data_IF_026060634455
#
_entry.id   IF_026060634455
#
_cell.length_a   1.000
_cell.length_b   1.000
_cell.length_c   1.000
_cell.angle_alpha   90.00
_cell.angle_beta   90.00
_cell.angle_gamma   90.00
#
_symmetry.space_group_name_H-M   'P 1'
#
loop_
_entity.id
_entity.type
_entity.pdbx_description
1 polymer ?
#
# COMPACT_ATOMS: atom_id res chain seq x y z
N UNK A 1 -31.38 4.80 22.12
CA UNK A 1 -32.54 5.41 21.68
C UNK A 1 -32.20 3.85 20.75
N UNK A 2 -32.98 2.98 20.92
CA UNK A 2 -32.92 1.60 19.88
C UNK A 2 -33.99 1.96 18.63
N UNK A 3 -34.03 2.88 17.77
CA UNK A 3 -34.54 3.32 16.76
C UNK A 3 -33.99 2.80 15.67
N UNK A 4 -33.37 2.03 15.79
CA UNK A 4 -32.66 0.70 14.30
C UNK A 4 -32.10 1.55 13.22
N UNK A 5 -31.84 3.11 13.59
CA UNK A 5 -31.02 3.72 12.85
C UNK A 5 -29.64 3.24 12.43
N UNK A 6 -28.82 2.37 13.47
CA UNK A 6 -27.81 1.77 13.84
C UNK A 6 -27.95 0.77 12.85
N UNK A 7 -28.68 0.12 12.65
CA UNK A 7 -28.80 -1.28 12.08
C UNK A 7 -29.16 -1.15 10.64
N UNK A 8 -29.88 0.15 10.06
CA UNK A 8 -29.71 0.63 8.94
C UNK A 8 -28.30 0.95 8.52
N UNK A 9 -27.70 1.60 9.25
CA UNK A 9 -26.49 1.79 8.77
C UNK A 9 -25.39 0.46 8.57
N UNK A 10 -25.20 -0.51 9.45
CA UNK A 10 -24.78 -1.78 9.45
C UNK A 10 -25.20 -2.47 8.04
N UNK A 11 -26.97 -2.32 7.72
CA UNK A 11 -27.09 -3.42 6.50
C UNK A 11 -26.30 -2.77 5.15
N UNK A 12 -26.25 -1.52 5.28
CA UNK A 12 -25.42 -0.52 4.22
C UNK A 12 -23.97 -0.93 4.01
N UNK A 13 -23.29 -0.93 5.29
CA UNK A 13 -22.14 -1.45 5.28
C UNK A 13 -21.79 -2.95 4.71
N UNK A 14 -23.09 -3.71 5.34
CA UNK A 14 -22.98 -5.44 4.71
C UNK A 14 -22.68 -5.45 3.51
N UNK A 15 -23.64 -4.61 2.75
CA UNK A 15 -23.65 -4.33 1.02
C UNK A 15 -22.44 -4.21 0.76
N UNK A 16 -21.97 -2.93 1.64
CA UNK A 16 -20.57 -2.45 0.78
C UNK A 16 -19.42 -3.69 1.49
N UNK A 17 -19.79 -4.65 1.57
CA UNK A 17 -18.75 -5.79 1.87
C UNK A 17 -17.90 -5.81 3.14
N UNK A 18 -19.06 -5.19 3.94
CA UNK A 18 -18.20 -6.29 5.61
C UNK A 18 -18.59 -7.20 6.08
N UNK A 19 -17.44 -7.61 6.40
CA UNK A 19 -16.94 -9.45 6.87
C UNK A 19 -18.36 -10.04 7.47
N UNK A 20 -18.37 -11.16 6.63
CA UNK A 20 -19.67 -11.85 7.17
C UNK A 20 -19.85 -11.85 8.94
N UNK A 21 -19.06 -11.93 9.48
CA UNK A 21 -18.34 -12.61 11.11
C UNK A 21 -18.68 -11.20 12.22
N UNK A 22 -18.73 -9.86 11.03
CA UNK A 22 -18.60 -8.46 11.95
C UNK A 22 -20.29 -7.96 11.93
N UNK A 23 -21.18 -8.54 11.05
CA UNK A 23 -22.35 -8.50 11.27
C UNK A 23 -23.29 -9.81 11.74
N UNK A 24 -23.80 -8.84 12.98
CA UNK A 24 -24.17 -9.48 13.66
C UNK A 24 -25.87 -9.30 13.93
N UNK A 25 -26.80 -10.59 13.57
CA UNK A 25 -27.98 -10.66 14.13
C UNK A 25 -28.45 -11.74 14.82
N UNK A 26 -29.64 -11.09 15.63
CA UNK A 26 -30.41 -12.14 16.51
C UNK A 26 -30.74 -13.49 15.84
N UNK A 27 -30.45 -14.66 16.33
CA UNK A 27 -30.72 -15.69 15.14
C UNK A 27 -31.99 -16.17 14.80
N UNK A 28 -32.99 -15.42 16.10
CA UNK A 28 -34.34 -15.65 15.81
C UNK A 28 -34.84 -14.02 14.88
N UNK A 29 -33.85 -13.61 14.04
CA UNK A 29 -34.78 -12.41 13.56
C UNK A 29 -35.64 -13.06 12.17
N UNK A 30 -35.11 -14.02 11.76
CA UNK A 30 -35.99 -14.21 10.42
C UNK A 30 -36.01 -13.93 9.34
N UNK A 31 -34.50 -13.01 9.11
CA UNK A 31 -33.75 -12.15 7.95
C UNK A 31 -32.67 -13.05 7.34
N UNK A 32 -33.13 -13.26 6.03
CA UNK A 32 -31.67 -14.22 5.12
C UNK A 32 -31.05 -13.53 4.61
N UNK A 33 -31.32 -11.91 3.79
CA UNK A 33 -30.70 -11.47 2.73
C UNK A 33 -30.90 -9.77 3.60
N UNK A 34 -29.57 -8.95 2.77
CA UNK A 34 -29.88 -7.67 2.84
C UNK A 34 -30.02 -7.04 1.46
N UNK A 35 -31.30 -6.37 1.08
CA UNK A 35 -31.25 -5.91 -0.47
C UNK A 35 -31.28 -4.38 -0.73
N UNK A 36 -30.35 -4.27 -1.59
CA UNK A 36 -30.22 -2.60 -1.42
C UNK A 36 -30.31 -1.96 -3.11
N UNK A 37 -31.00 -1.26 -3.33
CA UNK A 37 -31.14 -0.36 -4.79
C UNK A 37 -30.38 0.80 -4.51
N UNK A 38 -29.59 1.04 -5.76
CA UNK A 38 -28.92 2.39 -6.26
C UNK A 38 -29.00 2.95 -7.53
N UNK A 39 -29.47 4.01 -6.91
CA UNK A 39 -29.47 4.42 -8.71
C UNK A 39 -28.53 5.76 -9.02
N UNK A 40 -28.02 5.46 -10.34
CA UNK A 40 -26.75 5.97 -10.67
C UNK A 40 -27.15 6.77 -11.43
N UNK A 41 -26.42 7.83 -12.05
CA UNK A 41 -26.86 8.94 -13.18
C UNK A 41 -27.04 8.21 -14.58
N UNK A 42 -26.91 6.87 -15.28
CA UNK A 42 -27.11 6.12 -16.15
C UNK A 42 -28.05 4.71 -15.85
N UNK A 43 -28.89 4.43 -14.85
CA UNK A 43 -29.30 3.69 -14.40
C UNK A 43 -29.47 3.02 -12.87
N UNK A 44 -30.17 1.93 -12.80
CA UNK A 44 -30.43 1.98 -11.35
C UNK A 44 -29.58 0.57 -11.01
N UNK A 45 -29.41 -0.02 -9.75
CA UNK A 45 -28.51 -1.31 -9.55
C UNK A 45 -29.60 -1.81 -8.41
N UNK A 46 -29.49 -3.09 -8.57
CA UNK A 46 -30.39 -3.93 -7.12
C UNK A 46 -28.91 -4.92 -6.76
N UNK A 47 -28.58 -5.00 -5.68
CA UNK A 47 -27.70 -5.67 -4.45
C UNK A 47 -28.30 -6.60 -3.83
N UNK A 48 -28.40 -7.68 -3.79
CA UNK A 48 -28.70 -8.32 -2.81
C UNK A 48 -27.58 -9.44 -1.79
N UNK A 49 -27.27 -9.67 -1.06
CA UNK A 49 -26.50 -10.03 -0.38
C UNK A 49 -26.75 -11.26 0.66
N UNK A 50 -26.52 -12.48 0.76
CA UNK A 50 -27.35 -13.40 1.78
C UNK A 50 -26.71 -13.34 2.86
N UNK A 51 -27.54 -13.95 4.37
CA UNK A 51 -26.76 -13.92 5.67
C UNK A 51 -26.33 -15.44 6.00
N UNK A 52 -25.61 -15.29 6.48
CA UNK A 52 -24.91 -16.41 6.73
C UNK A 52 -24.03 -17.27 5.36
N UNK A 53 -24.97 -18.55 5.75
CA UNK A 53 -24.32 -19.47 4.47
C UNK A 53 -24.28 -18.09 3.41
N UNK A 54 -23.79 -18.54 2.03
CA UNK A 54 -22.94 -17.80 0.88
C UNK A 54 -23.34 -16.29 0.83
N UNK A 55 -22.89 -15.61 2.18
CA UNK A 55 -22.31 -14.58 2.68
C UNK A 55 -21.30 -13.58 2.02
N UNK A 56 -20.72 -14.45 1.53
CA UNK A 56 -19.24 -13.86 -0.08
C UNK A 56 -19.96 -13.68 -1.01
N UNK A 57 -20.69 -14.09 -1.49
CA UNK A 57 -21.83 -13.53 -3.06
C UNK A 57 -22.43 -12.65 -2.82
N UNK A 58 -22.41 -12.07 -3.75
CA UNK A 58 -23.28 -10.76 -4.02
C UNK A 58 -24.22 -11.03 -5.48
N UNK A 59 -25.59 -11.50 -4.94
CA UNK A 59 -26.30 -10.63 -6.45
C UNK A 59 -26.26 -9.48 -7.39
N UNK A 60 -25.62 -8.78 -8.04
CA UNK A 60 -25.99 -7.78 -8.42
C UNK A 60 -26.80 -7.91 -9.80
N UNK A 61 -28.09 -6.87 -9.97
CA UNK A 61 -28.75 -6.67 -11.10
C UNK A 61 -28.72 -5.55 -11.47
N UNK A 62 -28.38 -5.08 -12.87
CA UNK A 62 -27.83 -3.61 -13.33
C UNK A 62 -28.64 -3.15 -14.63
N UNK A 63 -29.22 -1.89 -14.56
CA UNK A 63 -29.39 -1.17 -15.69
C UNK A 63 -28.26 -0.19 -15.95
N UNK A 64 -27.36 0.11 -15.81
CA UNK A 64 -26.71 0.80 -15.55
C UNK A 64 -25.26 0.02 -16.66
N UNK A 65 -25.09 0.48 -17.85
CA UNK A 65 -24.43 -0.18 -18.98
C UNK A 65 -22.59 -0.27 -18.31
N UNK A 66 -22.53 0.46 -17.65
CA UNK A 66 -21.13 0.34 -16.86
C UNK A 66 -21.02 -1.02 -16.22
N UNK A 67 -22.19 -1.86 -15.70
CA UNK A 67 -22.15 -2.58 -14.49
C UNK A 67 -22.82 -3.57 -15.20
N UNK A 68 -22.24 -5.07 -15.30
CA UNK A 68 -22.43 -6.70 -15.89
C UNK A 68 -23.52 -6.88 -14.52
N UNK A 69 -24.73 -7.32 -15.06
CA UNK A 69 -25.45 -8.18 -14.06
C UNK A 69 -24.59 -9.40 -13.55
N UNK A 70 -25.11 -10.19 -12.75
CA UNK A 70 -23.97 -11.01 -12.29
C UNK A 70 -24.03 -11.37 -10.86
N UNK A 71 -23.10 -12.48 -10.50
CA UNK A 71 -22.80 -12.77 -8.92
C UNK A 71 -21.17 -11.96 -8.78
N UNK A 72 -20.88 -11.62 -7.86
CA UNK A 72 -19.70 -10.63 -7.45
C UNK A 72 -19.37 -11.41 -6.09
N UNK A 73 -17.66 -11.82 -5.77
CA UNK A 73 -17.41 -11.98 -4.25
C UNK A 73 -16.72 -10.56 -4.07
N UNK A 74 -16.77 -10.64 -2.65
CA UNK A 74 -16.82 -9.76 -1.51
C UNK A 74 -15.09 -9.68 -1.45
N UNK A 75 -14.59 -10.79 -1.50
CA UNK A 75 -13.38 -11.66 -1.70
C UNK A 75 -12.49 -12.33 -3.10
N UNK A 76 -11.14 -12.29 -3.22
CA UNK A 76 -11.07 -12.72 -4.79
C UNK A 76 -10.77 -14.13 -4.21
N UNK A 77 -11.87 -15.00 -5.06
CA UNK A 77 -11.72 -16.13 -5.18
C UNK A 77 -11.77 -16.56 -7.02
N UNK A 78 -10.55 -17.13 -7.60
CA UNK A 78 -10.06 -17.20 -8.69
C UNK A 78 -10.74 -16.08 -9.40
N UNK A 79 -11.93 -16.34 -10.79
CA UNK A 79 -11.64 -15.68 -12.05
C UNK A 79 -13.16 -14.93 -11.53
N UNK A 80 -14.13 -14.96 -10.75
CA UNK A 80 -15.18 -14.26 -10.10
C UNK A 80 -15.02 -13.21 -10.08
N UNK A 81 -15.97 -12.08 -10.60
CA UNK A 81 -15.67 -10.57 -10.32
C UNK A 81 -15.82 -9.92 -9.31
N UNK A 82 -15.28 -8.56 -8.58
CA UNK A 82 -14.94 -8.25 -7.16
C UNK A 82 -16.28 -7.40 -6.83
N UNK A 83 -16.99 -7.16 -5.75
CA UNK A 83 -17.74 -6.36 -5.27
C UNK A 83 -16.78 -4.97 -5.41
N UNK A 84 -16.16 -5.13 -5.06
CA UNK A 84 -14.97 -3.45 -5.17
C UNK A 84 -15.33 -2.85 -6.68
N UNK A 85 -15.67 -4.01 -7.49
CA UNK A 85 -15.14 -3.09 -9.06
C UNK A 85 -16.34 -2.41 -9.76
N UNK A 86 -17.31 -3.01 -8.66
CA UNK A 86 -18.74 -2.12 -8.94
C UNK A 86 -18.69 -1.39 -8.70
N UNK A 87 -18.27 -0.75 -6.99
CA UNK A 87 -18.47 0.98 -6.87
C UNK A 87 -17.60 1.49 -7.47
N UNK A 88 -15.80 1.24 -7.67
CA UNK A 88 -14.92 1.48 -8.42
C UNK A 88 -15.77 2.37 -10.26
N UNK A 89 -15.86 1.04 -10.83
CA UNK A 89 -16.32 1.69 -12.57
C UNK A 89 -17.79 2.93 -11.87
N UNK A 90 -18.35 2.94 -10.83
CA UNK A 90 -19.50 3.81 -10.88
C UNK A 90 -18.86 5.05 -10.32
N UNK A 91 -17.66 5.22 -9.72
CA UNK A 91 -17.07 6.49 -9.36
C UNK A 91 -15.82 6.85 -10.51
N UNK A 92 -15.82 6.10 -11.66
CA UNK A 92 -15.06 6.19 -13.13
C UNK A 92 -13.99 5.96 -13.18
N UNK A 93 -13.58 4.47 -12.63
CA UNK A 93 -12.68 3.85 -12.93
C UNK A 93 -13.14 2.50 -14.11
N UNK A 94 -12.58 2.64 -15.23
CA UNK A 94 -13.25 1.83 -16.28
C UNK A 94 -12.27 0.00 -16.21
N UNK A 95 -11.20 0.03 -15.70
CA UNK A 95 -10.45 -1.07 -15.40
C UNK A 95 -9.83 -1.28 -13.65
N UNK A 96 -10.86 -1.50 -12.96
CA UNK A 96 -10.16 -1.29 -11.18
C UNK A 96 -9.62 -2.34 -10.91
N UNK A 97 -9.76 -3.43 -11.74
CA UNK A 97 -9.29 -5.25 -10.96
C UNK A 97 -7.87 -4.90 -11.63
N UNK A 98 -7.06 -3.71 -12.22
CA UNK A 98 -5.68 -3.68 -12.73
C UNK A 98 -5.14 -2.71 -11.48
N UNK A 99 -5.91 -2.03 -10.86
CA UNK A 99 -5.58 -0.33 -10.17
C UNK A 99 -4.68 -1.16 -9.13
N UNK A 100 -3.82 -0.15 -8.74
CA UNK A 100 -2.63 -1.11 -7.70
C UNK A 100 -2.57 0.40 -6.62
N UNK A 101 -2.86 0.51 -5.43
CA UNK A 101 -1.94 1.42 -4.98
C UNK A 101 -0.60 1.50 -3.77
N UNK A 102 -0.24 2.34 -3.58
CA UNK A 102 1.18 2.17 -2.58
C UNK A 102 0.41 1.87 -0.81
N UNK A 103 0.35 0.67 -0.83
CA UNK A 103 0.19 0.05 0.59
C UNK A 103 0.88 0.76 1.82
N UNK A 104 2.10 0.92 1.73
CA UNK A 104 3.39 1.45 2.94
C UNK A 104 4.39 2.02 2.84
N UNK A 105 4.89 2.87 3.82
CA UNK A 105 6.12 3.99 3.72
C UNK A 105 7.08 2.87 2.98
N UNK A 106 7.07 1.97 2.80
CA UNK A 106 8.16 0.79 1.68
C UNK A 106 7.88 1.09 0.24
N UNK A 107 6.88 1.34 -0.18
CA UNK A 107 6.16 1.65 -1.21
C UNK A 107 5.62 0.00 -2.09
N UNK A 108 5.18 -0.24 -1.00
CA UNK A 108 4.93 -2.04 -1.24
C UNK A 108 3.64 -1.50 -1.83
N UNK A 109 2.71 -2.63 -2.54
CA UNK A 109 1.75 -2.10 -3.57
C UNK A 109 0.49 -3.27 -2.75
N UNK A 110 -0.36 -2.44 -2.86
CA UNK A 110 -1.96 -3.45 -2.94
C UNK A 110 -2.52 -3.15 -3.94
N UNK A 111 -3.90 -4.02 -4.32
CA UNK A 111 -4.55 -3.82 -5.07
C UNK A 111 -5.72 -2.91 -4.19
N UNK A 112 -6.35 -1.75 -5.56
CA UNK A 112 -7.24 -0.75 -5.01
C UNK A 112 -8.57 -1.14 -4.67
N UNK A 113 -9.22 -1.54 -3.17
CA UNK A 113 -10.51 -1.67 -2.93
C UNK A 113 -11.60 -0.60 -2.77
N UNK A 114 -13.04 -0.60 -3.34
CA UNK A 114 -13.59 0.18 -2.45
C UNK A 114 -13.57 0.54 -0.80
N UNK A 115 -13.55 -0.34 -0.29
CA UNK A 115 -13.22 -0.45 1.25
C UNK A 115 -12.13 0.58 1.55
N UNK A 116 -11.17 0.57 0.38
CA UNK A 116 -10.21 2.01 0.93
C UNK A 116 -10.42 3.15 1.49
N UNK A 117 -11.29 3.10 0.55
CA UNK A 117 -12.41 4.41 0.43
C UNK A 117 -13.24 4.71 1.39
N UNK A 118 -14.00 3.71 2.22
CA UNK A 118 -14.82 3.21 3.72
C UNK A 118 -15.00 4.15 4.45
N UNK A 119 -13.47 4.65 4.55
CA UNK A 119 -13.14 5.10 6.17
C UNK A 119 -13.79 6.83 5.93
N UNK A 120 -13.77 7.53 4.25
CA UNK A 120 -13.96 9.28 4.63
C UNK A 120 -15.77 9.18 4.20
N UNK A 121 -16.38 7.87 4.02
CA UNK A 121 -17.80 7.88 3.63
C UNK A 121 -18.93 6.99 4.33
N UNK A 122 -18.24 6.46 5.88
CA UNK A 122 -18.74 5.52 6.51
C UNK A 122 -18.48 5.71 8.21
N UNK A 123 -19.04 6.30 8.91
CA UNK A 123 -18.40 6.86 10.22
C UNK A 123 -19.45 6.49 11.25
N UNK A 124 -19.34 5.43 12.00
CA UNK A 124 -19.92 4.91 13.40
C UNK A 124 -20.22 5.73 14.70
N UNK A 125 -20.66 5.67 15.54
CA UNK A 125 -20.76 6.13 16.68
C UNK A 125 -19.61 6.03 17.53
N UNK A 126 -18.89 5.21 17.32
CA UNK A 126 -17.12 5.03 18.24
C UNK A 126 -16.22 6.04 17.87
N UNK A 127 -16.84 5.83 16.26
CA UNK A 127 -15.40 6.83 15.46
C UNK A 127 -15.69 8.42 15.73
N UNK A 128 -16.92 8.71 15.67
CA UNK A 128 -17.35 9.94 16.00
C UNK A 128 -17.04 10.31 17.36
N UNK A 129 -16.85 9.47 18.22
CA UNK A 129 -16.76 10.18 20.01
C UNK A 129 -15.17 9.95 19.80
N UNK A 130 -14.33 9.21 18.79
CA UNK A 130 -12.64 9.89 18.85
C UNK A 130 -11.91 10.75 18.85
N UNK A 131 -11.01 11.43 19.38
CA UNK A 131 -10.20 12.48 19.35
C UNK A 131 -9.39 12.46 17.67
N UNK A 132 -9.20 11.35 17.40
CA UNK A 132 -8.36 10.75 15.61
C UNK A 132 -9.82 11.55 14.29
N UNK A 133 -8.75 12.54 13.35
CA UNK A 133 -9.26 12.84 12.46
C UNK A 133 -10.69 12.00 11.94
N UNK A 134 -11.37 12.35 11.60
CA UNK A 134 -12.83 11.10 11.30
C UNK A 134 -12.42 10.46 9.52
N UNK A 135 -11.72 11.57 8.80
CA UNK A 135 -11.64 11.10 7.07
C UNK A 135 -10.34 10.18 7.48
N UNK A 136 -9.44 9.68 8.20
CA UNK A 136 -8.25 8.91 8.27
C UNK A 136 -9.04 7.57 8.97
N UNK A 137 -8.04 6.56 8.39
CA UNK A 137 -8.70 5.03 9.10
C UNK A 137 -8.07 5.22 10.52
N UNK A 138 -8.36 4.45 11.81
CA UNK A 138 -8.03 4.75 13.23
C UNK A 138 -6.87 3.85 12.91
N UNK A 139 -6.40 2.67 12.16
CA UNK A 139 -5.03 2.05 12.24
C UNK A 139 -3.93 3.00 11.07
N UNK A 140 -2.94 3.60 12.12
CA UNK A 140 -2.03 4.20 11.13
C UNK A 140 -1.13 3.48 10.11
N UNK A 141 -1.22 2.29 10.18
CA UNK A 141 -0.57 1.02 9.06
C UNK A 141 -1.55 0.99 7.45
N UNK A 142 -2.55 1.76 7.87
CA UNK A 142 -3.90 1.75 6.39
C UNK A 142 -3.48 3.53 6.15
N UNK A 143 -3.30 4.39 6.66
CA UNK A 143 -3.10 5.50 6.54
C UNK A 143 -2.45 5.98 5.30
N UNK A 144 -1.27 5.34 4.65
CA UNK A 144 -0.50 5.70 3.32
C UNK A 144 -1.61 4.90 2.12
N UNK A 145 -1.94 3.38 2.50
CA UNK A 145 -2.68 3.39 1.26
C UNK A 145 -4.03 3.92 1.21
N UNK A 146 -4.85 4.49 2.03
CA UNK A 146 -5.91 5.60 1.72
C UNK A 146 -5.52 7.00 1.14
N UNK A 147 -4.44 7.47 1.48
CA UNK A 147 -3.95 8.61 0.95
C UNK A 147 -3.49 8.48 -0.49
N UNK A 148 -2.55 7.77 -0.41
CA UNK A 148 -2.72 7.24 -1.97
C UNK A 148 -4.07 6.96 -3.22
N UNK A 149 -4.71 6.29 -2.71
CA UNK A 149 -6.00 6.16 -3.07
C UNK A 149 -6.96 7.44 -3.45
N UNK A 150 -6.91 8.48 -2.42
CA UNK A 150 -7.43 9.71 -2.51
C UNK A 150 -6.55 10.56 -3.25
N UNK A 151 -5.55 10.38 -3.19
CA UNK A 151 -4.33 11.10 -4.49
C UNK A 151 -4.83 10.54 -5.86
N UNK A 152 -4.74 9.35 -5.66
CA UNK A 152 -5.31 8.86 -7.06
C UNK A 152 -6.54 9.64 -7.67
N UNK A 153 -7.73 9.18 -6.87
CA UNK A 153 -9.08 9.27 -7.10
C UNK A 153 -8.89 10.88 -7.61
N UNK A 154 -8.49 11.78 -6.61
CA UNK A 154 -8.34 13.07 -7.09
C UNK A 154 -8.13 14.11 -8.62
N UNK A 155 -6.35 12.85 -8.64
CA UNK A 155 -5.49 13.16 -9.82
C UNK A 155 -5.53 12.62 -11.19
N UNK A 156 -6.52 11.78 -10.82
CA UNK A 156 -6.80 10.36 -12.12
C UNK A 156 -5.40 9.51 -12.65
N UNK A 157 -3.96 10.10 -11.47
CA UNK A 157 -2.95 9.19 -12.14
C UNK A 157 -2.94 7.73 -11.47
N UNK A 158 -2.24 6.72 -11.98
CA UNK A 158 -1.95 5.90 -10.91
C UNK A 158 -0.10 5.95 -10.53
N UNK A 159 -0.50 6.02 -9.35
CA UNK A 159 0.84 5.96 -8.60
C UNK A 159 1.89 4.16 -7.94
N UNK A 160 1.01 3.62 -9.01
CA UNK A 160 1.68 2.49 -8.46
C UNK A 160 3.12 2.32 -9.23
N UNK A 161 3.04 3.06 -10.38
CA UNK A 161 4.56 3.45 -11.24
C UNK A 161 5.81 3.97 -10.19
N UNK A 162 5.53 4.27 -9.09
CA UNK A 162 6.51 4.81 -7.77
C UNK A 162 6.65 3.47 -6.77
N UNK A 163 6.04 2.15 -7.25
CA UNK A 163 6.66 1.09 -6.14
C UNK A 163 7.90 0.49 -6.45
N UNK A 164 8.32 0.31 -5.44
CA UNK A 164 10.07 0.18 -6.11
C UNK A 164 9.44 -1.44 -6.07
N UNK A 165 10.73 -2.11 -7.38
CA UNK A 165 10.55 -3.22 -8.29
C UNK A 165 11.53 -4.24 -6.98
N UNK A 166 12.03 -4.38 -6.02
CA UNK A 166 12.97 -4.68 -4.91
C UNK A 166 12.53 -4.34 -3.37
N UNK A 167 12.14 -6.18 -2.87
CA UNK A 167 11.73 -5.75 -1.81
C UNK A 167 12.79 -5.30 -0.63
N UNK A 168 12.40 -4.65 0.41
CA UNK A 168 13.20 -4.63 1.82
C UNK A 168 14.03 -5.29 1.94
N UNK A 169 14.10 -6.89 2.07
CA UNK A 169 14.55 -7.77 2.08
C UNK A 169 16.31 -7.66 1.25
N UNK A 170 16.12 -7.35 0.28
CA UNK A 170 16.50 -7.85 -1.00
C UNK A 170 17.71 -6.52 -1.22
N UNK A 171 16.46 -5.26 -0.81
CA UNK A 171 17.89 -4.17 -0.75
C UNK A 171 19.02 -3.76 0.52
N UNK A 172 18.09 -4.93 1.63
CA UNK A 172 18.92 -4.42 2.92
C UNK A 172 20.26 -5.81 2.56
N UNK A 173 19.52 -7.00 2.10
CA UNK A 173 21.03 -7.77 1.92
C UNK A 173 22.11 -6.91 0.36
N UNK A 174 21.41 -6.37 -0.41
CA UNK A 174 22.60 -5.59 -1.46
C UNK A 174 23.36 -4.26 -0.65
N UNK A 175 22.49 -3.72 0.58
CA UNK A 175 23.26 -2.87 1.15
C UNK A 175 24.38 -3.20 1.82
N UNK A 176 23.98 -4.50 2.41
CA UNK A 176 24.87 -5.09 3.60
C UNK A 176 26.10 -5.88 2.68
N UNK A 177 25.72 -6.02 1.41
CA UNK A 177 26.92 -6.96 0.35
C UNK A 177 27.53 -5.95 0.40
N UNK A 178 27.18 -4.21 -0.07
CA UNK A 178 27.73 -3.78 -0.51
C UNK A 178 28.89 -2.72 0.68
N UNK A 179 28.59 -2.94 2.01
CA UNK A 179 29.21 -2.39 3.44
C UNK A 179 30.45 -3.42 3.54
N UNK A 180 29.67 -4.35 3.70
CA UNK A 180 31.01 -5.72 3.58
C UNK A 180 31.68 -5.79 2.80
N UNK A 181 31.79 -5.41 1.27
CA UNK A 181 32.66 -5.41 0.03
C UNK A 181 33.65 -4.00 0.73
N UNK A 182 32.91 -2.84 0.72
CA UNK A 182 33.80 -1.70 1.28
C UNK A 182 34.50 -1.49 2.47
N UNK A 183 34.12 -2.05 3.52
CA UNK A 183 34.48 -2.23 4.31
C UNK A 183 35.83 -2.48 5.05
N UNK A 184 36.79 -3.32 3.97
CA UNK A 184 37.84 -3.85 4.30
C UNK A 184 38.77 -2.99 3.30
N UNK A 185 38.06 -1.96 2.48
CA UNK A 185 39.09 -1.31 1.73
C UNK A 185 39.85 -0.14 1.93
N UNK A 186 39.41 0.82 3.27
CA UNK A 186 40.35 1.62 3.26
C UNK A 186 41.42 1.19 4.18
N UNK A 187 41.47 -0.01 4.98
CA UNK A 187 42.73 -0.65 5.45
C UNK A 187 43.41 -0.95 5.02
N UNK A 188 43.23 -1.71 3.59
CA UNK A 188 43.69 -2.23 2.49
C UNK A 188 44.83 -0.94 1.49
N UNK A 189 43.68 -0.10 1.37
CA UNK A 189 44.75 1.25 0.82
C UNK A 189 45.66 1.86 2.22
N UNK A 190 45.37 1.45 3.23
CA UNK A 190 46.37 2.04 4.18
C UNK A 190 47.44 1.78 4.12
N UNK A 191 47.30 0.76 4.13
CA UNK A 191 48.52 -0.83 4.45
C UNK A 191 48.94 -0.77 2.84
N UNK A 192 48.24 -0.38 1.83
CA UNK A 192 49.52 0.52 0.54
C UNK A 192 50.32 1.67 0.58
N UNK A 193 49.45 2.86 1.40
CA UNK A 193 49.89 3.83 1.29
C UNK A 193 51.79 3.52 2.27
N UNK A 194 51.13 2.75 3.31
CA UNK A 194 52.46 2.28 4.72
C UNK A 194 53.98 1.49 3.74
N UNK A 195 53.10 0.67 2.29
CA UNK A 195 54.26 -0.22 1.60
C UNK A 195 55.07 0.92 0.70
N UNK A 196 54.19 1.48 0.24
CA UNK A 196 54.96 2.78 -0.59
C UNK A 196 55.86 3.94 0.50
N UNK A 197 55.32 4.55 1.58
CA UNK A 197 56.62 5.17 2.10
C UNK A 197 57.68 4.64 2.15
N UNK A 198 57.55 3.29 3.04
CA UNK A 198 59.06 2.41 3.23
C UNK A 198 59.37 2.05 1.97
N UNK A 199 59.25 1.89 1.01
CA UNK A 199 59.82 1.75 -0.72
C UNK A 199 59.98 2.95 -1.21
N UNK A 200 59.46 4.01 -1.12
CA UNK A 200 59.97 5.42 -1.56
C UNK A 200 61.07 6.44 -0.73
N UNK A 201 61.50 5.60 0.38
CA UNK A 201 62.86 6.30 0.99
C UNK A 201 64.08 6.65 0.41
N UNK A 202 64.07 6.99 -0.96
CA UNK A 202 65.23 7.17 -2.37
C UNK A 202 64.26 8.29 -3.47
N UNK A 203 62.83 8.35 -3.46
CA UNK A 203 62.36 8.44 -4.38
C UNK A 203 62.24 10.05 -4.20
N UNK A 204 62.04 11.12 -5.20
CA UNK A 204 61.53 12.81 -5.48
C UNK A 204 60.38 13.27 -4.20
N UNK A 205 60.48 14.36 -3.45
CA UNK A 205 59.17 14.64 -2.55
C UNK A 205 58.14 15.03 -2.83
N UNK A 206 58.38 15.83 -4.29
CA UNK A 206 57.31 16.01 -4.84
C UNK A 206 56.52 14.75 -5.61
N UNK A 207 56.70 13.78 -6.53
CA UNK A 207 56.10 12.58 -7.15
C UNK A 207 55.52 11.70 -6.23
N UNK A 208 56.44 11.83 -4.27
CA UNK A 208 55.76 11.31 -3.23
C UNK A 208 54.71 11.37 -2.84
N UNK A 209 54.38 13.13 -2.31
CA UNK A 209 53.35 14.07 -2.17
C UNK A 209 52.04 13.77 -3.14
N UNK A 210 52.56 13.82 -4.53
CA UNK A 210 51.29 13.81 -5.44
C UNK A 210 50.47 12.50 -5.17
N UNK A 211 51.27 11.05 -5.44
CA UNK A 211 50.65 9.92 -4.97
C UNK A 211 49.85 10.12 -3.60
N UNK A 212 50.50 10.28 -2.25
CA UNK A 212 49.67 10.15 -1.51
C UNK A 212 48.58 11.46 -1.38
N UNK A 213 48.38 12.23 -2.10
CA UNK A 213 47.38 13.44 -2.12
C UNK A 213 46.37 12.11 -3.09
N UNK A 214 46.89 11.45 -4.29
CA UNK A 214 45.80 10.81 -4.86
C UNK A 214 45.18 9.90 -3.92
N UNK A 215 45.77 8.90 -3.29
CA UNK A 215 45.61 7.66 -2.44
C UNK A 215 44.55 8.21 -1.16
N UNK A 216 44.60 9.41 -0.72
CA UNK A 216 43.76 10.20 0.37
C UNK A 216 42.40 10.37 -0.06
N UNK A 217 42.33 11.07 -1.60
CA UNK A 217 41.80 11.27 -2.20
C UNK A 217 40.41 10.33 -2.60
N UNK A 218 41.15 9.01 -3.23
CA UNK A 218 40.34 7.96 -3.19
C UNK A 218 39.93 6.97 -1.85
N UNK A 219 40.80 7.21 -0.54
CA UNK A 219 40.05 6.67 0.73
C UNK A 219 38.84 7.86 1.17
N UNK A 220 38.74 8.99 0.82
CA UNK A 220 37.60 9.61 1.00
C UNK A 220 36.50 9.59 0.70
N UNK A 221 36.34 9.11 -0.87
CA UNK A 221 35.55 8.53 -1.63
C UNK A 221 34.77 7.13 -1.13
N UNK A 222 35.84 6.32 -1.08
CA UNK A 222 35.27 4.95 -0.34
C UNK A 222 34.56 5.09 1.44
N UNK A 223 35.41 6.03 1.66
CA UNK A 223 34.48 6.32 3.37
C UNK A 223 33.13 7.15 3.19
N UNK A 224 32.75 8.41 1.77
CA UNK A 224 31.93 8.83 1.81
C UNK A 224 30.76 7.83 0.96
N UNK A 225 30.95 6.50 0.11
CA UNK A 225 30.15 5.52 -0.54
C UNK A 225 29.33 4.40 0.83
N UNK A 226 30.86 4.65 1.59
CA UNK A 226 30.31 3.55 3.29
C UNK A 226 28.94 4.39 4.01
N UNK A 227 29.04 5.44 4.11
CA UNK A 227 28.13 6.43 4.87
C UNK A 227 27.18 6.45 4.32
N UNK A 228 27.04 6.93 2.93
CA UNK A 228 26.01 6.57 2.32
C UNK A 228 25.28 5.75 2.09
N UNK A 229 26.21 4.43 1.97
CA UNK A 229 25.17 3.26 2.25
C UNK A 229 24.74 2.55 3.18
N UNK A 230 25.11 2.72 4.31
CA UNK A 230 25.02 2.98 5.66
C UNK A 230 23.52 4.06 6.13
N UNK A 231 23.57 4.82 5.58
CA UNK A 231 22.78 5.98 5.85
C UNK A 231 21.12 5.30 4.90
N UNK A 232 21.12 4.48 3.71
CA UNK A 232 20.16 3.95 3.17
C UNK A 232 20.01 2.61 3.22
N UNK A 233 20.59 1.84 4.67
CA UNK A 233 20.32 0.36 5.19
C UNK A 233 19.53 1.06 6.11
N UNK A 234 19.10 1.94 6.63
CA UNK A 234 18.78 2.96 8.14
C UNK A 234 17.13 3.09 7.57
N UNK A 235 16.46 3.13 6.87
CA UNK A 235 15.41 3.34 5.80
C UNK A 235 14.48 2.17 5.60
#
# INVERSE_FOLDING_TARGET
SNSGKSWVLQCIDYVFGLKADEFVLDENSGYTEVRMGVRTAQGSLTLSRPIGEGANNIEVSSTDPRIESGTYKRQSSGRSPLLSSVWLKLIGYDAPENLKIIKNQNLETQALTWRTFWHALYADEDRISTKKPILLPLQTTAQPAFKCALASLITGKDYAAYARDESVETRKLRNNAIIDYLEPLPKQLEERIELIDKALGSSDPAEIQQRIDELIAELERVQQRITHATVQGQD
#
